data_IF_076424427068
#
_entry.id   IF_076424427068
#
_cell.length_a   1.000
_cell.length_b   1.000
_cell.length_c   1.000
_cell.angle_alpha   90.00
_cell.angle_beta   90.00
_cell.angle_gamma   90.00
#
_symmetry.space_group_name_H-M   'P 1'
#
loop_
_entity.id
_entity.type
_entity.pdbx_description
1 polymer ?
#
# COMPACT_ATOMS: atom_id res chain seq x y z
N UNK A 1 20.26 -6.26 -17.12
CA UNK A 1 18.97 -5.63 -16.63
C UNK A 1 17.37 -6.28 -16.46
N UNK A 2 17.24 -6.23 -14.64
CA UNK A 2 15.92 -7.07 -14.52
C UNK A 2 14.72 -6.37 -14.83
N UNK A 3 13.86 -7.32 -15.14
CA UNK A 3 12.31 -6.91 -16.10
C UNK A 3 11.32 -6.10 -14.83
N UNK A 4 11.64 -5.90 -13.50
CA UNK A 4 11.25 -5.59 -12.52
C UNK A 4 11.93 -3.87 -12.43
N UNK A 5 12.85 -3.83 -12.86
CA UNK A 5 13.50 -2.84 -12.72
C UNK A 5 13.45 -1.48 -14.12
N UNK A 6 13.39 -2.38 -15.27
CA UNK A 6 13.09 -1.72 -16.08
C UNK A 6 11.16 -1.14 -16.14
N UNK A 7 10.35 -1.94 -16.20
CA UNK A 7 9.19 -1.59 -15.52
C UNK A 7 8.63 -0.42 -14.48
N UNK A 8 9.60 -0.50 -13.31
CA UNK A 8 10.05 0.61 -12.21
C UNK A 8 10.15 2.00 -13.02
N UNK A 9 11.50 2.04 -13.40
CA UNK A 9 11.74 3.18 -14.24
C UNK A 9 11.04 3.30 -15.35
N UNK A 10 10.37 3.07 -15.87
CA UNK A 10 9.34 3.40 -17.09
C UNK A 10 7.60 4.21 -16.34
N UNK A 11 7.76 3.64 -15.15
CA UNK A 11 6.51 3.69 -14.72
C UNK A 11 6.44 5.49 -14.30
N UNK A 12 5.19 6.56 -14.70
CA UNK A 12 5.16 7.70 -14.59
C UNK A 12 5.43 7.92 -12.99
N UNK A 13 5.67 9.42 -12.34
CA UNK A 13 6.28 9.53 -11.01
C UNK A 13 5.65 9.27 -10.16
N UNK A 14 4.24 9.65 -10.06
CA UNK A 14 3.00 9.43 -9.17
C UNK A 14 2.85 8.13 -9.13
N UNK A 15 3.18 7.27 -10.27
CA UNK A 15 2.06 5.28 -10.16
C UNK A 15 3.92 4.92 -9.25
N UNK A 16 5.12 4.99 -9.61
CA UNK A 16 6.14 5.25 -8.28
C UNK A 16 6.17 5.41 -6.87
N UNK A 17 5.51 6.68 -6.77
CA UNK A 17 5.24 7.16 -5.13
C UNK A 17 4.44 6.38 -4.78
N UNK A 18 3.80 5.34 -5.50
CA UNK A 18 2.16 5.00 -5.30
C UNK A 18 2.95 3.52 -4.75
N UNK A 19 3.83 2.92 -5.64
CA UNK A 19 4.56 1.80 -5.35
C UNK A 19 5.12 1.43 -4.14
N UNK A 20 6.07 2.86 -3.91
CA UNK A 20 6.47 3.53 -2.86
C UNK A 20 5.85 3.18 -1.35
N UNK A 21 4.36 3.83 -1.44
CA UNK A 21 3.67 3.79 -0.81
C UNK A 21 3.35 2.43 -0.11
N UNK A 22 2.91 1.78 -0.78
CA UNK A 22 2.25 0.08 -0.69
C UNK A 22 4.02 -0.30 -0.10
N UNK A 23 4.77 -0.43 -0.26
CA UNK A 23 6.14 -0.99 0.33
C UNK A 23 6.30 -0.93 1.69
N UNK A 24 5.89 1.09 1.93
CA UNK A 24 5.93 1.16 3.01
C UNK A 24 4.95 0.52 3.91
N UNK A 25 4.01 0.63 3.36
CA UNK A 25 2.47 -0.07 4.00
C UNK A 25 2.76 -1.79 4.08
N UNK A 26 3.48 -2.35 3.60
CA UNK A 26 3.88 -3.58 4.24
C UNK A 26 5.15 -3.65 5.10
N UNK A 27 6.15 -3.00 4.97
CA UNK A 27 6.77 -2.67 5.79
C UNK A 27 5.90 -2.44 7.93
N UNK A 28 5.05 -1.68 7.06
CA UNK A 28 4.20 -1.57 8.58
C UNK A 28 3.66 -2.88 9.32
N UNK A 29 2.98 -3.28 7.98
CA UNK A 29 2.60 -4.68 8.51
C UNK A 29 3.40 -5.59 9.09
N UNK A 30 4.76 -5.33 8.14
CA UNK A 30 5.70 -6.73 8.95
C UNK A 30 5.95 -6.23 10.34
N UNK A 31 6.29 -4.81 10.69
CA UNK A 31 6.40 -4.72 11.93
C UNK A 31 5.58 -4.87 13.13
N UNK A 32 3.99 -5.05 12.60
CA UNK A 32 3.44 -5.66 13.48
C UNK A 32 3.20 -6.76 13.92
N UNK A 33 3.32 -7.79 12.88
CA UNK A 33 3.64 -9.24 12.56
C UNK A 33 5.14 -9.39 13.87
N UNK A 34 5.80 -9.05 13.51
CA UNK A 34 7.53 -9.36 14.68
C UNK A 34 6.97 -9.04 16.01
N UNK A 35 6.14 -7.69 16.04
CA UNK A 35 6.03 -7.20 17.55
C UNK A 35 4.72 -8.44 18.35
N UNK A 36 3.48 -8.72 17.65
CA UNK A 36 2.82 -9.71 18.19
C UNK A 36 2.49 -10.20 16.80
N UNK A 37 3.04 -11.91 16.79
CA UNK A 37 2.97 -12.73 15.96
C UNK A 37 1.71 -13.79 16.08
N UNK A 38 1.55 -13.65 16.97
CA UNK A 38 0.20 -14.44 17.38
C UNK A 38 -1.36 -14.03 16.70
N UNK A 39 -1.24 -12.69 17.15
CA UNK A 39 -2.08 -11.98 16.56
C UNK A 39 -2.62 -11.72 14.84
N UNK A 40 -1.72 -12.75 13.79
CA UNK A 40 -1.88 -12.45 12.55
C UNK A 40 -1.16 -13.67 12.23
N UNK A 41 -1.72 -14.89 13.31
CA UNK A 41 -1.04 -16.19 12.77
C UNK A 41 -1.91 -16.90 11.66
N UNK A 42 -1.23 -17.50 10.82
CA UNK A 42 -0.38 -17.81 10.45
C UNK A 42 0.97 -17.14 9.50
N UNK A 43 0.45 -15.80 8.91
CA UNK A 43 1.11 -14.85 8.00
C UNK A 43 -0.25 -13.60 8.08
N UNK A 44 0.09 -12.23 7.96
CA UNK A 44 -1.01 -11.44 8.00
C UNK A 44 -1.33 -11.43 6.49
N UNK A 45 -2.52 -11.65 5.80
CA UNK A 45 -2.99 -11.80 4.62
C UNK A 45 -3.02 -10.09 3.81
N UNK A 46 -2.76 -8.89 4.65
CA UNK A 46 -3.01 -7.67 3.96
C UNK A 46 -1.14 -7.61 3.60
N UNK A 47 -0.41 -7.81 3.86
CA UNK A 47 0.87 -8.61 3.38
C UNK A 47 1.30 -8.96 1.67
N UNK A 48 0.41 -10.42 1.88
CA UNK A 48 0.05 -10.88 0.23
C UNK A 48 -0.94 -10.39 -0.87
N UNK A 49 -2.01 -9.59 -0.32
CA UNK A 49 -2.76 -9.01 -1.17
C UNK A 49 -2.39 -7.75 -1.46
N UNK A 50 -1.30 -6.74 -0.62
CA UNK A 50 -0.45 -5.83 -1.14
C UNK A 50 0.68 -5.98 -2.13
N UNK A 51 1.41 -7.28 -1.79
CA UNK A 51 1.95 -7.19 -2.43
C UNK A 51 1.88 -7.46 -4.06
N UNK A 52 0.59 -8.10 -4.00
CA UNK A 52 -0.53 -8.81 -5.23
C UNK A 52 -0.75 -7.75 -5.88
N UNK A 53 -1.19 -6.79 -5.12
CA UNK A 53 -1.64 -5.63 -6.00
C UNK A 53 -0.34 -4.66 -6.79
N UNK A 54 0.50 -4.69 -6.01
CA UNK A 54 1.87 -4.00 -6.40
C UNK A 54 2.17 -4.57 -7.65
N UNK A 55 2.29 -5.90 -7.60
CA UNK A 55 2.17 -6.23 -9.06
C UNK A 55 1.58 -6.14 -10.07
N UNK A 56 0.30 -6.32 -9.75
CA UNK A 56 -0.53 -5.99 -10.84
C UNK A 56 -0.53 -4.50 -11.32
N UNK A 57 -0.38 -3.54 -10.16
CA UNK A 57 0.34 -2.23 -10.57
C UNK A 57 1.76 -2.34 -11.48
N UNK A 58 2.36 -2.99 -11.28
CA UNK A 58 3.51 -3.45 -12.17
C UNK A 58 3.39 -3.81 -13.29
N UNK A 59 2.38 -4.84 -13.14
CA UNK A 59 2.40 -5.23 -15.22
C UNK A 59 1.56 -4.37 -15.86
N UNK A 60 0.92 -3.62 -15.21
CA UNK A 60 -0.37 -2.61 -15.98
C UNK A 60 0.17 -1.21 -16.23
N UNK A 61 1.73 -0.62 -15.65
CA UNK A 61 2.21 0.39 -15.76
C UNK A 61 2.05 1.32 -17.04
N UNK A 62 1.77 0.78 -18.41
CA UNK A 62 1.52 1.30 -19.27
C UNK A 62 0.26 1.99 -19.68
N UNK A 63 -0.75 1.56 -18.70
CA UNK A 63 -1.73 2.00 -18.31
C UNK A 63 -2.42 2.93 -17.34
N UNK A 64 -2.94 4.14 -17.98
CA UNK A 64 -3.55 5.59 -17.51
C UNK A 64 -3.86 4.93 -15.73
N UNK A 65 -4.79 3.89 -15.37
CA UNK A 65 -5.72 2.98 -14.65
C UNK A 65 -4.78 2.11 -13.58
N UNK A 66 -3.35 2.48 -13.72
CA UNK A 66 -2.51 1.22 -13.22
C UNK A 66 -2.17 1.51 -11.64
N UNK A 67 -2.74 2.91 -11.19
CA UNK A 67 -2.82 2.99 -9.74
C UNK A 67 -3.71 2.74 -8.77
N UNK A 68 -4.63 2.58 -9.67
CA UNK A 68 -6.62 2.00 -9.00
C UNK A 68 -5.95 0.83 -8.39
N UNK A 69 -5.17 -0.39 -8.35
CA UNK A 69 -5.01 -1.49 -7.55
C UNK A 69 -4.42 -1.02 -6.01
N UNK A 70 -3.57 0.08 -6.28
CA UNK A 70 -2.72 0.82 -4.99
C UNK A 70 -4.05 1.56 -4.50
N UNK A 71 -4.34 2.38 -4.86
CA UNK A 71 -5.99 3.25 -4.25
C UNK A 71 -6.90 2.09 -3.59
N UNK A 72 -7.33 0.75 -4.06
CA UNK A 72 -8.71 0.12 -4.11
C UNK A 72 -7.84 -0.64 -2.59
N UNK A 73 -6.42 -1.46 -2.85
CA UNK A 73 -6.32 -2.05 -1.52
C UNK A 73 -5.44 -1.08 -0.07
N UNK A 74 -4.89 0.21 -0.31
CA UNK A 74 -5.31 0.91 0.70
C UNK A 74 -6.02 1.50 1.26
N UNK A 75 -7.30 1.61 0.44
CA UNK A 75 -8.62 1.87 1.13
C UNK A 75 -9.59 0.68 1.73
N UNK A 76 -9.16 -0.66 1.24
CA UNK A 76 -9.63 -1.74 1.79
C UNK A 76 -9.10 -2.40 2.93
N UNK A 77 -7.37 -1.63 3.31
CA UNK A 77 -6.83 -2.32 4.77
C UNK A 77 -6.88 -1.32 5.75
N UNK A 78 -7.38 0.36 5.47
CA UNK A 78 -7.25 1.26 6.12
C UNK A 78 -8.94 0.61 6.68
N UNK A 79 -10.08 0.55 5.45
CA UNK A 79 -11.34 0.27 6.14
C UNK A 79 -11.58 -0.87 6.75
N UNK A 80 -10.72 -1.41 5.90
CA UNK A 80 -11.43 -3.19 6.71
C UNK A 80 -10.63 -3.58 8.25
N UNK A 81 -9.16 -2.59 7.96
CA UNK A 81 -9.23 -2.71 9.78
C UNK A 81 -9.52 -1.52 10.67
N UNK A 82 -10.47 -0.85 10.62
CA UNK A 82 -11.87 -0.07 10.87
C UNK A 82 -12.84 -0.67 11.33
N UNK A 83 -13.29 -1.47 10.53
CA UNK A 83 -14.36 -1.59 10.47
C UNK A 83 -14.07 -3.46 11.26
N UNK A 84 -13.87 -4.07 11.16
CA UNK A 84 -13.09 -5.20 12.30
C UNK A 84 -12.49 -4.89 13.55
N UNK A 85 -12.44 -3.66 14.18
CA UNK A 85 -12.51 -2.67 15.48
C UNK A 85 -10.79 -2.92 15.96
N UNK A 86 -10.10 -3.00 14.80
CA UNK A 86 -8.61 -3.54 14.97
C UNK A 86 -7.45 -2.19 15.00
N UNK A 87 -7.66 -1.37 14.10
CA UNK A 87 -7.13 -0.43 13.98
C UNK A 87 -6.59 0.42 15.45
N UNK A 88 -8.30 0.82 15.94
CA UNK A 88 -7.85 1.47 17.37
C UNK A 88 -6.84 0.56 18.68
N UNK A 89 -7.64 -0.12 18.67
CA UNK A 89 -6.37 -1.23 19.70
C UNK A 89 -5.22 -1.37 19.71
N UNK A 90 -5.12 -1.06 18.16
CA UNK A 90 -3.12 -1.42 17.81
C UNK A 90 -2.56 -0.18 18.25
N UNK A 91 -3.28 1.18 17.78
CA UNK A 91 -2.69 1.88 17.98
C UNK A 91 -2.19 2.40 19.45
N UNK A 92 -3.43 2.49 20.53
CA UNK A 92 -3.28 2.23 21.89
C UNK A 92 -3.06 1.14 22.68
N UNK A 93 -2.41 -0.10 22.21
CA UNK A 93 -1.04 -1.19 22.27
C UNK A 93 -0.51 -0.42 23.37
N UNK A 94 -0.11 -1.57 25.04
CA UNK A 94 1.10 -1.16 25.39
C UNK A 94 2.38 -1.73 24.33
N UNK A 95 1.99 -2.22 23.04
CA UNK A 95 3.12 -2.64 22.50
C UNK A 95 3.63 -1.57 21.75
N UNK A 96 4.74 -1.26 21.55
CA UNK A 96 5.72 -0.07 21.16
C UNK A 96 5.35 -0.36 19.17
N UNK A 97 5.65 -1.65 19.40
CA UNK A 97 6.11 -2.75 17.61
C UNK A 97 4.59 -2.28 17.32
N UNK A 98 3.67 -2.43 17.63
CA UNK A 98 2.31 -2.68 16.94
C UNK A 98 2.00 -1.57 16.75
N UNK A 99 2.11 -0.02 17.92
CA UNK A 99 1.40 0.79 17.53
C UNK A 99 2.79 1.65 16.58
N UNK A 100 3.94 1.59 16.39
CA UNK A 100 4.83 2.01 15.40
C UNK A 100 4.70 1.41 14.24
N UNK A 101 4.47 -0.10 13.97
CA UNK A 101 3.92 -0.61 12.74
C UNK A 101 2.84 -0.25 11.99
N UNK A 102 1.52 0.06 13.23
CA UNK A 102 0.61 0.40 12.38
C UNK A 102 0.13 1.78 11.90
N UNK A 103 0.98 2.83 12.89
CA UNK A 103 1.33 4.26 12.20
C UNK A 103 2.14 4.14 11.11
N UNK A 104 3.28 3.48 10.58
CA UNK A 104 4.00 3.31 9.56
C UNK A 104 3.04 2.71 8.40
N UNK A 105 2.14 1.51 8.60
CA UNK A 105 1.44 1.11 7.82
C UNK A 105 0.27 2.13 7.56
N UNK A 106 -0.42 3.06 8.08
CA UNK A 106 -1.29 3.87 7.78
C UNK A 106 -1.24 5.42 7.03
N UNK A 107 0.26 5.76 7.27
CA UNK A 107 0.89 6.71 6.40
C UNK A 107 1.45 6.19 5.21
N UNK A 108 2.22 4.79 5.18
CA UNK A 108 2.38 4.01 3.58
C UNK A 108 1.31 3.89 3.13
N UNK A 109 -0.22 3.59 2.82
CA UNK A 109 -1.25 3.17 2.57
C UNK A 109 -1.62 4.92 2.33
N UNK A 110 -1.87 5.47 2.90
CA UNK A 110 -2.71 7.03 3.07
C UNK A 110 -1.96 7.89 1.94
N UNK A 111 -0.16 7.36 1.47
CA UNK A 111 0.61 8.31 0.86
C UNK A 111 0.13 7.56 -0.44
N UNK A 112 0.32 5.91 -0.39
CA UNK A 112 -0.05 5.29 -1.96
C UNK A 112 -1.30 5.55 -2.41
N UNK A 113 -2.68 5.48 -1.87
CA UNK A 113 -3.73 6.15 -2.01
C UNK A 113 -3.79 7.45 -3.04
N UNK A 114 -3.18 8.85 -1.99
CA UNK A 114 -3.31 9.95 -2.58
C UNK A 114 -2.21 10.71 -4.00
N UNK A 115 -0.67 9.60 -4.05
CA UNK A 115 -0.21 9.28 -5.54
C UNK A 115 -0.96 8.65 -6.03
N UNK A 116 -1.26 7.25 -6.01
CA UNK A 116 -2.06 6.78 -6.94
C UNK A 116 -3.50 7.88 -7.79
N UNK A 117 -4.34 8.31 -6.59
CA UNK A 117 -5.21 9.00 -7.17
C UNK A 117 -4.70 10.65 -7.62
N UNK A 118 -3.44 10.96 -7.68
CA UNK A 118 -3.21 12.34 -8.08
C UNK A 118 -2.42 11.81 -10.00
N UNK A 119 -1.92 10.56 -9.84
CA UNK A 119 -1.17 10.26 -10.85
C UNK A 119 -2.25 9.68 -12.09
N UNK A 120 -3.42 9.10 -11.61
CA UNK A 120 -4.65 9.16 -12.45
C UNK A 120 -5.50 10.22 -12.70
N UNK A 121 -5.93 11.28 -11.73
CA UNK A 121 -6.43 12.31 -12.33
C UNK A 121 -4.99 13.26 -13.22
N UNK A 122 -4.16 13.28 -12.82
CA UNK A 122 -3.05 14.16 -13.97
C UNK A 122 -2.86 13.62 -15.33
N UNK A 123 -2.74 12.00 -15.74
CA UNK A 123 -3.20 11.50 -17.15
C UNK A 123 -4.63 11.59 -17.77
N UNK A 124 -5.49 11.58 -17.05
CA UNK A 124 -7.10 12.20 -17.76
C UNK A 124 -7.24 13.17 -18.04
N UNK A 125 -6.21 14.39 -17.21
CA UNK A 125 -6.76 15.61 -17.75
C UNK A 125 -5.43 15.97 -19.00
N UNK A 126 -4.55 15.44 -19.15
CA UNK A 126 -3.59 15.32 -20.22
C UNK A 126 -4.04 14.94 -21.67
N UNK A 127 -4.89 14.01 -21.79
CA UNK A 127 -5.90 13.07 -22.23
C UNK A 127 -7.06 13.99 -22.82
N UNK A 128 -7.38 14.81 -22.12
CA UNK A 128 -8.42 15.60 -22.17
C UNK A 128 -8.42 16.99 -23.23
N UNK A 129 -7.35 17.38 -22.96
CA UNK A 129 -6.79 18.68 -23.40
C UNK A 129 -6.14 17.88 -25.13
#
# INVERSE_FOLDING_TARGET
MNVIVARMAAAPRGTRLSLWGLAVGVLGLVVQWIADPGKFYPFPPGIVVIAVCGVLVLCTVRRWWAPVFSVLIALWIVLGGWAAGQLVPNLVSGDMGTVAGTVVMSLGLMFAAVTGTVAMAGVRHARAR
#
